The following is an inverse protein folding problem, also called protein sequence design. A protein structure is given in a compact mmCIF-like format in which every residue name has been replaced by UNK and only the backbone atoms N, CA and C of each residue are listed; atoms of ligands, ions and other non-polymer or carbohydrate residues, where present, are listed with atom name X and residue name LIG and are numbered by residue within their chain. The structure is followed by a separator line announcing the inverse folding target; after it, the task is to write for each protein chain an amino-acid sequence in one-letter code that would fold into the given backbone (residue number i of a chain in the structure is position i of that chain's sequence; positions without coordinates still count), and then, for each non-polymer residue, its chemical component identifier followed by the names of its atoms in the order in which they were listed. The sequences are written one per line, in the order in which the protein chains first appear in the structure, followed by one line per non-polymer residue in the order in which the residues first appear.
data_IF_974844685249
#
_entry.id   IF_974844685249
#
_cell.length_a   1.000
_cell.length_b   1.000
_cell.length_c   1.000
_cell.angle_alpha   90.00
_cell.angle_beta   90.00
_cell.angle_gamma   90.00
#
_symmetry.space_group_name_H-M   'P 1'
#
loop_
_entity.id
_entity.type
_entity.pdbx_description
1 polymer ?
#
# COMPACT_ATOMS: atom_id res chain seq x y z
N UNK A 1 3.30 -10.11 -12.76
CA UNK A 1 3.53 -11.09 -11.12
C UNK A 1 3.55 -10.17 -10.02
N UNK A 2 2.43 -10.48 -9.25
CA UNK A 2 1.97 -9.44 -7.80
C UNK A 2 2.97 -10.51 -6.77
N UNK A 3 3.90 -10.97 -6.23
CA UNK A 3 4.34 -11.54 -5.67
C UNK A 3 5.23 -11.07 -4.57
N UNK A 4 5.19 -9.46 -5.00
CA UNK A 4 6.11 -8.29 -4.26
C UNK A 4 5.71 -8.18 -2.97
N UNK A 5 4.17 -8.82 -2.58
CA UNK A 5 3.34 -7.91 -1.61
C UNK A 5 4.12 -9.35 -0.41
N UNK A 6 4.58 -10.33 -0.84
CA UNK A 6 5.13 -10.67 0.64
C UNK A 6 7.08 -10.30 0.76
N UNK A 7 7.56 -10.18 -0.66
CA UNK A 7 8.91 -9.80 -0.50
C UNK A 7 9.47 -8.63 -1.36
N UNK A 8 9.22 -7.72 -1.24
CA UNK A 8 9.32 -6.48 -2.68
C UNK A 8 10.55 -6.33 -2.72
N UNK A 9 11.67 -6.63 -1.71
CA UNK A 9 13.12 -6.20 -1.66
C UNK A 9 13.56 -7.49 -1.09
N UNK A 10 14.53 -8.28 -1.84
CA UNK A 10 14.76 -9.74 -1.18
C UNK A 10 16.04 -9.46 -0.05
N UNK A 11 16.57 -8.37 0.42
CA UNK A 11 17.38 -8.27 1.13
C UNK A 11 16.69 -7.50 2.68
N UNK A 12 15.87 -6.52 2.24
CA UNK A 12 14.64 -5.94 3.50
C UNK A 12 13.69 -6.35 3.27
N UNK A 13 13.75 -6.79 5.02
CA UNK A 13 12.37 -7.35 5.42
C UNK A 13 11.56 -6.22 5.76
N UNK A 14 9.75 -6.65 5.78
CA UNK A 14 9.50 -5.28 6.55
C UNK A 14 8.93 -3.75 5.19
N UNK A 15 8.72 -4.11 3.90
CA UNK A 15 8.87 -2.68 3.10
C UNK A 15 7.07 -2.47 2.88
N UNK A 16 6.85 -0.84 2.79
CA UNK A 16 6.01 -0.20 2.03
C UNK A 16 6.17 -0.08 0.49
N UNK A 17 5.17 -0.38 0.17
CA UNK A 17 5.08 -0.48 -1.47
C UNK A 17 4.17 1.55 -1.16
N UNK A 18 4.38 2.14 -2.10
CA UNK A 18 3.78 3.70 -2.29
C UNK A 18 3.80 3.95 -3.86
N UNK A 19 2.45 3.49 -4.52
CA UNK A 19 2.45 4.57 -5.46
C UNK A 19 2.03 5.71 -4.91
N UNK A 20 2.54 6.56 -5.91
CA UNK A 20 2.64 7.98 -6.47
C UNK A 20 2.35 8.53 -7.53
N UNK A 21 1.08 9.64 -7.15
CA UNK A 21 0.96 10.63 -8.61
C UNK A 21 0.39 11.95 -8.11
N UNK A 22 0.29 12.99 -9.26
CA UNK A 22 -0.04 14.16 -8.76
C UNK A 22 0.92 15.28 -7.94
N UNK A 23 1.81 14.98 -7.70
CA UNK A 23 2.93 15.11 -6.90
C UNK A 23 4.81 14.98 -7.39
N UNK A 24 5.79 15.17 -7.33
CA UNK A 24 6.92 15.11 -7.40
C UNK A 24 7.60 13.83 -6.62
N UNK A 25 8.58 13.13 -7.39
CA UNK A 25 9.50 12.43 -6.43
C UNK A 25 10.49 13.00 -5.32
N UNK A 26 10.61 13.76 -5.38
CA UNK A 26 11.72 14.66 -4.92
C UNK A 26 10.99 15.43 -3.41
N UNK A 27 9.42 15.81 -3.48
CA UNK A 27 8.58 16.26 -3.22
C UNK A 27 8.10 14.93 -1.86
N UNK A 28 7.81 13.64 -2.88
CA UNK A 28 7.35 12.42 -1.59
C UNK A 28 9.08 11.94 -0.63
N UNK A 29 10.31 11.74 -1.64
CA UNK A 29 11.42 12.04 -0.90
C UNK A 29 11.24 12.66 0.72
N UNK A 30 11.59 13.95 0.24
CA UNK A 30 11.90 15.10 1.69
C UNK A 30 10.46 14.70 2.63
N UNK A 31 9.34 14.38 2.33
CA UNK A 31 8.08 13.99 2.95
C UNK A 31 8.46 12.87 3.94
N UNK A 32 8.74 11.79 3.30
CA UNK A 32 9.08 10.35 3.96
C UNK A 32 10.15 10.62 4.76
N UNK A 33 11.31 11.37 4.43
CA UNK A 33 12.64 11.82 5.31
C UNK A 33 12.15 12.37 6.89
N UNK A 34 11.45 13.48 6.27
CA UNK A 34 10.62 13.90 7.24
C UNK A 34 10.13 12.80 8.48
N UNK A 35 9.33 12.13 7.89
CA UNK A 35 8.71 11.39 8.57
C UNK A 35 9.58 10.27 9.09
N UNK A 36 10.83 10.33 9.21
CA UNK A 36 11.65 9.26 9.09
C UNK A 36 11.90 7.68 8.85
N UNK A 37 11.08 8.25 7.35
CA UNK A 37 11.29 6.52 6.78
C UNK A 37 12.00 6.80 5.55
N UNK A 38 13.06 5.84 5.17
CA UNK A 38 14.25 6.18 4.28
C UNK A 38 13.42 5.51 2.62
N UNK A 39 13.61 6.17 1.90
CA UNK A 39 13.51 5.66 0.33
C UNK A 39 15.01 4.87 0.15
N UNK A 40 14.09 3.43 -0.41
CA UNK A 40 14.78 2.34 -0.92
C UNK A 40 15.65 2.35 -2.20
N UNK A 41 14.40 2.09 -2.94
CA UNK A 41 13.87 1.93 -4.66
C UNK A 41 12.90 2.62 -5.11
N UNK A 42 12.77 3.48 -6.37
CA UNK A 42 12.14 4.03 -7.15
C UNK A 42 11.84 3.20 -8.54
N UNK A 43 10.77 3.29 -9.44
CA UNK A 43 10.12 3.49 -10.18
C UNK A 43 9.12 4.07 -10.72
N UNK A 44 9.39 4.63 -12.07
CA UNK A 44 8.41 5.77 -12.53
C UNK A 44 7.65 5.70 -14.31
N UNK A 45 6.47 4.92 -13.93
CA UNK A 45 5.73 4.62 -15.04
C UNK A 45 5.23 6.66 -15.46
N UNK A 46 4.62 6.06 -16.46
CA UNK A 46 3.92 7.87 -17.43
C UNK A 46 2.80 8.47 -16.30
N UNK A 47 1.87 7.57 -15.76
CA UNK A 47 1.03 8.44 -14.75
C UNK A 47 1.37 8.03 -13.17
N UNK A 48 2.05 6.55 -13.07
CA UNK A 48 2.56 6.42 -11.46
C UNK A 48 3.81 6.23 -11.60
N UNK A 49 4.00 7.31 -10.30
CA UNK A 49 5.76 6.54 -10.07
C UNK A 49 5.41 5.50 -8.45
N UNK A 50 6.39 4.66 -8.60
CA UNK A 50 6.42 3.85 -6.93
C UNK A 50 7.16 4.32 -6.28
N UNK A 51 7.73 4.37 -5.15
CA UNK A 51 8.44 3.96 -4.16
C UNK A 51 8.66 3.12 -3.22
N UNK A 52 9.54 3.06 -2.28
CA UNK A 52 9.51 2.06 -1.20
C UNK A 52 10.51 2.49 -0.21
N UNK A 53 9.73 1.91 0.67
CA UNK A 53 10.77 2.36 2.28
C UNK A 53 10.60 1.38 3.07
N UNK A 54 11.23 1.17 4.16
CA UNK A 54 11.42 0.43 5.48
C UNK A 54 9.56 1.02 5.82
N UNK A 55 8.73 0.11 6.87
CA UNK A 55 7.92 0.22 7.16
C UNK A 55 8.25 1.21 8.78
N UNK A 56 9.48 0.81 9.54
CA UNK A 56 9.80 1.11 10.67
C UNK A 56 10.53 2.36 10.46
N UNK A 57 10.51 3.27 11.14
CA UNK A 57 11.74 4.55 11.43
C UNK A 57 13.00 4.41 11.68
N UNK A 58 13.82 4.98 10.69
CA UNK A 58 15.16 4.43 11.10
C UNK A 58 15.85 4.76 12.79
N UNK A 59 15.10 5.92 13.43
CA UNK A 59 15.75 6.77 14.18
C UNK A 59 15.14 6.44 15.74
N UNK A 60 13.86 5.91 15.66
CA UNK A 60 13.10 5.43 16.81
C UNK A 60 12.33 3.93 16.74
N UNK A 61 12.74 3.48 17.76
CA UNK A 61 12.31 2.17 18.21
C UNK A 61 10.70 2.35 17.97
N UNK A 62 10.17 3.43 16.74
CA UNK A 62 8.49 3.35 16.87
C UNK A 62 7.96 2.63 15.70
N UNK A 63 7.02 2.12 15.96
CA UNK A 63 6.50 1.02 15.18
C UNK A 63 5.22 1.35 14.94
N UNK A 64 4.88 2.91 15.19
CA UNK A 64 3.49 3.38 14.78
C UNK A 64 3.48 3.33 13.36
N UNK A 65 2.00 3.12 12.39
CA UNK A 65 2.57 3.30 11.08
C UNK A 65 2.63 4.69 10.48
N UNK A 66 2.84 4.70 9.28
CA UNK A 66 3.66 6.01 9.11
C UNK A 66 2.00 7.03 8.40
N UNK A 67 1.91 7.43 8.59
CA UNK A 67 0.94 8.83 8.48
C UNK A 67 1.11 9.28 7.25
N UNK A 68 0.60 8.77 6.41
CA UNK A 68 0.78 9.25 4.61
C UNK A 68 -0.33 10.58 4.47
N UNK A 69 -1.03 11.12 5.25
CA UNK A 69 -1.59 12.09 4.67
C UNK A 69 -1.28 13.74 4.45
N UNK A 70 -0.25 13.81 5.73
CA UNK A 70 0.56 15.00 5.28
C UNK A 70 1.23 15.48 3.58
N UNK A 71 1.82 14.00 3.49
CA UNK A 71 2.39 13.44 1.87
C UNK A 71 2.14 13.80 0.98
N UNK A 72 0.43 14.00 1.11
CA UNK A 72 0.11 13.90 -0.46
C UNK A 72 -1.18 14.87 -0.69
N UNK A 73 -0.67 16.21 -0.04
CA UNK A 73 -1.76 17.43 -0.16
C UNK A 73 -1.39 17.70 -1.98
N UNK A 74 -2.25 18.90 -1.82
CA UNK A 74 -2.20 20.28 -3.23
C UNK A 74 -2.22 19.31 -4.60
N UNK A 75 -3.32 17.83 -4.51
CA UNK A 75 -3.23 17.36 -5.91
C UNK A 75 -2.52 15.95 -5.82
N UNK A 76 -1.82 15.45 -4.43
CA UNK A 76 -0.91 14.70 -4.72
C UNK A 76 -2.38 13.22 -4.44
N UNK A 77 -1.81 11.95 -4.75
CA UNK A 77 -2.36 10.85 -4.66
C UNK A 77 -1.32 9.62 -4.61
N UNK A 78 -1.92 9.00 -3.13
CA UNK A 78 -0.47 7.76 -2.66
C UNK A 78 -1.39 6.49 -2.53
N UNK A 79 -1.04 5.53 -3.28
CA UNK A 79 -1.61 3.98 -2.55
C UNK A 79 -0.62 3.34 -1.77
N UNK A 80 -0.85 3.09 -0.65
CA UNK A 80 0.27 2.23 -0.05
C UNK A 80 -0.04 0.89 0.35
N UNK A 81 0.67 -0.17 0.00
CA UNK A 81 0.53 -1.42 0.02
C UNK A 81 1.71 -1.43 1.79
N UNK A 82 1.35 -1.72 3.05
CA UNK A 82 1.74 -2.72 3.71
C UNK A 82 2.32 -3.73 3.59
N UNK A 83 3.47 -4.38 3.54
CA UNK A 83 4.00 -5.92 3.46
C UNK A 83 3.66 -6.95 4.73
N UNK A 84 3.35 -8.09 4.85
CA UNK A 84 4.03 -8.51 5.92
C UNK A 84 4.99 -9.16 5.49
N UNK A 85 6.04 -9.79 6.52
CA UNK A 85 5.65 -10.07 8.04
C UNK A 85 6.20 -8.58 8.72
N UNK A 86 5.63 -7.77 9.73
CA UNK A 86 5.99 -7.28 11.05
C UNK A 86 6.45 -8.60 12.12
N UNK A 87 7.79 -9.47 12.23
CA UNK A 87 7.45 -10.30 12.92
C UNK A 87 7.46 -9.79 14.05
N UNK A 88 7.82 -9.00 14.52
CA UNK A 88 7.59 -8.71 16.52
C UNK A 88 6.52 -7.95 16.78
N UNK A 89 5.33 -7.35 16.15
CA UNK A 89 3.84 -7.01 16.16
C UNK A 89 2.46 -7.76 15.53
N UNK A 90 3.01 -8.65 14.52
CA UNK A 90 1.93 -8.96 13.58
C UNK A 90 0.75 -8.31 13.16
N UNK A 91 1.55 -7.09 12.25
CA UNK A 91 0.91 -6.23 11.71
C UNK A 91 0.59 -7.26 10.53
N UNK A 92 -1.09 -7.57 10.07
CA UNK A 92 -1.39 -7.92 8.67
C UNK A 92 -1.14 -6.92 7.67
N UNK A 93 -1.46 -7.65 6.24
CA UNK A 93 -0.50 -6.86 5.67
C UNK A 93 -2.02 -5.69 5.27
N UNK A 94 -1.93 -4.19 4.51
CA UNK A 94 -2.74 -3.60 4.83
C UNK A 94 -2.82 -2.25 3.99
N UNK A 95 -3.65 -2.11 3.45
CA UNK A 95 -4.05 -1.11 2.57
C UNK A 95 -4.27 0.26 2.45
N UNK A 96 -4.05 1.56 1.99
CA UNK A 96 -4.15 2.58 2.18
C UNK A 96 -4.20 3.44 0.91
N UNK A 97 -5.65 4.48 0.67
CA UNK A 97 -5.69 5.23 -0.14
C UNK A 97 -5.80 6.31 -0.28
N UNK A 98 -5.21 7.42 -0.29
CA UNK A 98 -5.16 8.76 -0.19
C UNK A 98 -4.97 9.53 -1.50
N UNK A 99 -5.61 10.75 -0.93
CA UNK A 99 -5.97 11.71 -1.96
C UNK A 99 -5.80 13.16 -1.19
N UNK A 100 -5.30 14.26 -1.88
CA UNK A 100 -5.32 15.50 -1.03
C UNK A 100 -5.21 15.79 0.47
N UNK A 101 -4.55 14.71 0.54
CA UNK A 101 -4.37 14.91 1.82
C UNK A 101 -5.13 14.11 3.61
N UNK A 102 -6.52 13.42 2.45
CA UNK A 102 -7.70 12.26 3.21
C UNK A 102 -6.99 11.38 2.65
N UNK A 103 -7.40 10.66 3.89
CA UNK A 103 -7.42 8.88 3.63
C UNK A 103 -9.28 8.25 3.11
N UNK A 104 -8.75 7.58 2.07
CA UNK A 104 -10.47 7.53 1.23
C UNK A 104 -10.83 6.14 1.50
N UNK A 105 -9.38 5.66 1.26
CA UNK A 105 -10.27 4.05 2.01
C UNK A 105 -9.20 3.04 2.59
N UNK A 106 -9.02 2.26 3.60
CA UNK A 106 -8.02 1.58 4.12
C UNK A 106 -9.02 0.04 4.61
N UNK A 107 -8.29 -0.81 4.21
CA UNK A 107 -8.46 -2.31 5.27
C UNK A 107 -7.11 -3.07 5.26
N UNK A 108 -7.72 -4.42 6.33
CA UNK A 108 -6.52 -5.07 6.55
C UNK A 108 -6.69 -6.49 5.66
N UNK A 109 -5.83 -6.85 5.04
CA UNK A 109 -5.87 -8.28 4.03
C UNK A 109 -6.52 -9.26 4.78
N UNK A 110 -6.84 -8.97 6.21
CA UNK A 110 -7.53 -9.94 7.00
C UNK A 110 -8.76 -9.84 7.34
N UNK A 111 -8.96 -8.83 7.15
CA UNK A 111 -10.24 -8.05 7.97
C UNK A 111 -10.54 -6.98 6.66
N UNK A 112 -11.51 -7.33 5.35
CA UNK A 112 -11.89 -6.80 4.22
C UNK A 112 -13.31 -6.35 4.68
N UNK A 113 -14.00 -6.94 5.15
CA UNK A 113 -15.60 -6.40 5.36
C UNK A 113 -15.27 -5.25 6.73
N UNK A 114 -14.24 -4.68 7.08
CA UNK A 114 -14.62 -3.71 7.89
C UNK A 114 -12.97 -2.47 7.17
N UNK A 115 -13.78 -1.46 6.20
CA UNK A 115 -12.86 -0.84 5.82
C UNK A 115 -12.99 0.41 6.59
N UNK A 116 -11.72 1.37 6.49
CA UNK A 116 -12.04 2.31 7.08
C UNK A 116 -11.92 3.76 5.89
N UNK A 117 -11.85 4.89 6.71
CA UNK A 117 -11.73 6.31 5.29
C UNK A 117 -13.13 7.03 4.94
N UNK A 118 -12.77 8.27 4.31
CA UNK A 118 -13.72 8.83 3.78
C UNK A 118 -15.04 8.56 2.91
N UNK A 119 -14.08 7.04 2.23
CA UNK A 119 -14.76 6.33 1.53
C UNK A 119 -14.56 4.84 1.54
N UNK A 120 -14.74 4.12 2.63
CA UNK A 120 -15.07 2.90 3.24
C UNK A 120 -15.18 1.65 1.73
N UNK A 121 -16.03 1.79 1.09
CA UNK A 121 -17.05 1.20 0.04
C UNK A 121 -16.17 0.92 -1.18
N UNK A 122 -15.18 1.70 -1.46
CA UNK A 122 -15.04 2.30 -2.60
C UNK A 122 -14.19 1.17 -3.49
N UNK A 123 -13.60 0.12 -2.99
CA UNK A 123 -13.10 -0.91 -3.59
C UNK A 123 -13.68 -1.93 -3.55
N UNK A 124 -15.00 -2.02 -2.74
CA UNK A 124 -15.95 -3.17 -2.99
C UNK A 124 -16.52 -3.65 -4.14
N UNK A 125 -16.92 -2.75 -4.92
CA UNK A 125 -17.41 -3.41 -6.36
C UNK A 125 -16.25 -4.87 -6.94
N UNK A 126 -14.67 -4.14 -6.84
CA UNK A 126 -13.91 -5.09 -7.44
C UNK A 126 -13.56 -6.30 -6.13
N UNK A 127 -13.54 -5.77 -5.05
CA UNK A 127 -13.22 -7.02 -4.18
C UNK A 127 -14.40 -8.46 -4.26
N UNK A 128 -15.55 -7.72 -4.69
CA UNK A 128 -16.96 -8.12 -4.83
C UNK A 128 -16.22 -9.30 -5.93
N UNK A 129 -16.32 -8.94 -7.61
CA UNK A 129 -15.64 -9.28 -8.39
C UNK A 129 -15.12 -10.23 -8.66
N UNK A 130 -13.56 -10.27 -7.53
CA UNK A 130 -12.49 -10.84 -7.60
C UNK A 130 -13.13 -12.02 -6.46
N UNK A 131 -13.91 -12.49 -5.54
CA UNK A 131 -15.07 -13.21 -4.68
C UNK A 131 -14.14 -13.34 -3.09
N UNK A 132 -13.30 -12.18 -3.33
CA UNK A 132 -13.12 -11.87 -1.98
C UNK A 132 -13.62 -11.54 -0.63
N UNK A 133 -15.14 -11.09 -1.00
CA UNK A 133 -15.88 -10.72 0.17
C UNK A 133 -17.17 -11.19 0.29
N UNK A 134 -17.84 -11.65 1.87
CA UNK A 134 -18.87 -12.14 1.25
C UNK A 134 -20.09 -11.73 0.10
N UNK A 135 -20.71 -12.81 -0.23
CA UNK A 135 -21.07 -14.15 -0.19
C UNK A 135 -20.17 -15.14 -0.38
N UNK A 136 -19.94 -14.81 -1.55
CA UNK A 136 -19.18 -15.63 -2.35
C UNK A 136 -17.80 -15.62 -2.08
N UNK A 137 -17.01 -15.36 -1.19
CA UNK A 137 -15.52 -15.36 -1.07
C UNK A 137 -14.86 -16.58 -0.43
N UNK A 138 -13.62 -16.38 -1.22
CA UNK A 138 -13.08 -17.78 -1.69
C UNK A 138 -11.73 -17.45 -1.09
N UNK A 139 -11.65 -17.84 0.48
CA UNK A 139 -10.78 -17.40 1.89
C UNK A 139 -9.46 -18.56 1.86
N UNK A 140 -9.51 -19.73 0.94
CA UNK A 140 -9.01 -20.87 1.91
C UNK A 140 -7.98 -21.22 0.48
N UNK A 141 -7.90 -19.93 -0.65
CA UNK A 141 -6.89 -19.67 -1.98
C UNK A 141 -5.70 -19.43 -1.55
N UNK A 142 -4.61 -20.59 -2.25
CA UNK A 142 -3.26 -19.39 -1.06
C UNK A 142 -2.49 -18.68 -2.02
N UNK A 143 -3.29 -18.02 -2.56
CA UNK A 143 -3.33 -16.77 -3.69
C UNK A 143 -4.22 -16.02 -3.26
N UNK A 144 -4.55 -15.55 -2.34
CA UNK A 144 -5.91 -14.68 -1.74
C UNK A 144 -5.49 -13.52 -1.46
N UNK A 145 -4.04 -13.23 -1.07
CA UNK A 145 -3.79 -11.86 -0.70
C UNK A 145 -3.23 -11.34 -2.00
N UNK A 146 -2.46 -12.53 -2.91
CA UNK A 146 -2.12 -11.80 -4.25
C UNK A 146 -3.44 -11.38 -5.25
N UNK A 147 -4.72 -12.22 -4.72
CA UNK A 147 -5.98 -11.66 -5.41
C UNK A 147 -6.32 -10.22 -5.10
N UNK A 148 -6.34 -9.81 -3.76
CA UNK A 148 -6.89 -8.35 -3.16
C UNK A 148 -5.40 -7.65 -3.57
N UNK A 149 -4.14 -8.01 -3.79
CA UNK A 149 -3.55 -6.90 -4.90
C UNK A 149 -3.94 -7.01 -6.14
N UNK A 150 -4.52 -7.89 -6.59
CA UNK A 150 -4.41 -7.46 -7.79
C UNK A 150 -6.14 -6.95 -8.35
N UNK A 151 -7.11 -6.53 -7.57
CA UNK A 151 -8.66 -6.45 -7.24
C UNK A 151 -8.14 -4.69 -7.03
N UNK A 152 -6.91 -3.95 -6.63
CA UNK A 152 -6.72 -3.26 -6.16
C UNK A 152 -6.04 -2.44 -7.66
N UNK A 153 -4.73 -2.62 -7.91
CA UNK A 153 -4.39 -2.48 -8.84
C UNK A 153 -4.65 -2.20 -10.19
N UNK A 154 -5.75 -3.02 -10.78
CA UNK A 154 -6.92 -3.29 -11.89
C UNK A 154 -7.82 -1.98 -11.67
N UNK A 155 -8.26 -1.81 -10.42
CA UNK A 155 -9.04 -1.17 -10.01
C UNK A 155 -8.70 0.82 -9.93
N UNK A 156 -7.49 0.46 -10.16
CA UNK A 156 -6.97 2.17 -9.21
C UNK A 156 -6.06 2.37 -10.79
N UNK A 157 -5.79 0.89 -11.57
CA UNK A 157 -5.01 1.11 -13.14
C UNK A 157 -3.69 1.40 -12.59
N UNK A 158 -3.00 0.84 -11.27
CA UNK A 158 -1.41 1.09 -10.99
C UNK A 158 -1.08 0.24 -11.83
N UNK A 159 0.45 0.73 -12.13
CA UNK A 159 1.47 -0.42 -13.37
C UNK A 159 2.05 -1.55 -12.75
N UNK A 160 2.51 -2.10 -12.90
CA UNK A 160 2.96 -3.07 -12.90
C UNK A 160 4.31 -4.05 -12.39
N UNK A 161 4.46 -3.73 -10.84
CA UNK A 161 6.32 -3.97 -11.09
C UNK A 161 6.88 -4.94 -11.23
N UNK A 162 8.09 -5.09 -11.86
CA UNK A 162 8.95 -5.99 -12.52
C UNK A 162 10.08 -5.86 -11.39
N UNK A 163 9.98 -6.63 -10.57
CA UNK A 163 10.75 -6.56 -9.15
C UNK A 163 11.69 -7.77 -9.14
N UNK A 164 13.13 -7.40 -9.08
CA UNK A 164 14.32 -8.40 -9.23
C UNK A 164 14.09 -9.81 -8.62
#
# INVERSE_FOLDING_TARGET
MRHWIRQPLPQHEEINVVFFRGMSLDTLTRGLLAAQRMPLAYGKGTEWGVMMHPMLSWKNDDYDLTNYAPLCRDGGELVVFVTEPCSVKGFPPDFHYYRDGRLLTCFSFEALDYPGGDRPNLLLPALTAAKLVAPDADYDSGDYEERIVQAITEFLALPELDMP
#
